data_IF_589836961591
#
_entry.id   IF_589836961591
#
_cell.length_a   1.000
_cell.length_b   1.000
_cell.length_c   1.000
_cell.angle_alpha   90.00
_cell.angle_beta   90.00
_cell.angle_gamma   90.00
#
_symmetry.space_group_name_H-M   'P 1'
#
loop_
_entity.id
_entity.type
_entity.pdbx_description
1 polymer ?
#
# COMPACT_ATOMS: atom_id res chain seq x y z
N UNK A 1 0.37 9.27 8.48
CA UNK A 1 -0.03 8.86 7.05
C UNK A 1 -0.63 7.84 7.08
N UNK A 2 -0.79 6.75 8.05
CA UNK A 2 -1.00 5.27 7.83
C UNK A 2 -2.28 5.53 7.36
N UNK A 3 -3.48 6.28 8.03
CA UNK A 3 -4.63 6.32 7.48
C UNK A 3 -5.05 6.63 5.86
N UNK A 4 -4.17 7.69 5.29
CA UNK A 4 -4.04 7.83 3.84
C UNK A 4 -3.54 6.27 2.93
N UNK A 5 -2.63 5.83 3.98
CA UNK A 5 -2.06 4.48 3.26
C UNK A 5 -3.08 3.15 2.94
N UNK A 6 -4.04 3.16 4.48
CA UNK A 6 -4.89 2.05 4.20
C UNK A 6 -6.30 2.38 3.45
N UNK A 7 -6.74 3.81 3.29
CA UNK A 7 -7.69 4.20 2.83
C UNK A 7 -7.41 3.98 0.78
N UNK A 8 -5.89 4.35 0.42
CA UNK A 8 -5.55 4.39 -0.85
C UNK A 8 -5.02 2.59 -1.42
N UNK A 9 -5.08 2.16 -0.18
CA UNK A 9 -5.05 0.43 -0.66
C UNK A 9 -6.24 0.04 -0.76
N UNK A 10 -7.09 0.05 -0.16
CA UNK A 10 -8.52 -0.46 0.21
C UNK A 10 -9.05 -0.05 -1.36
N UNK A 11 -9.06 1.02 -1.33
CA UNK A 11 -9.32 1.76 -3.39
C UNK A 11 -9.21 1.64 -4.28
N UNK A 12 -8.08 0.55 -4.29
CA UNK A 12 -6.98 0.48 -5.70
C UNK A 12 -7.53 -0.84 -5.06
N UNK A 13 -7.60 -1.75 -4.50
CA UNK A 13 -7.87 -3.26 -4.46
C UNK A 13 -9.49 -3.38 -4.89
N UNK A 14 -10.02 -1.97 -4.23
CA UNK A 14 -11.58 -2.30 -5.08
C UNK A 14 -12.24 -2.25 -5.99
N UNK A 15 -11.02 -1.73 -6.87
CA UNK A 15 -10.79 -1.03 -8.23
C UNK A 15 -11.79 0.19 -8.43
N UNK A 16 -11.67 0.76 -7.58
CA UNK A 16 -11.79 2.30 -7.33
C UNK A 16 -10.88 2.93 -8.14
N UNK A 17 -10.07 3.30 -7.78
CA UNK A 17 -8.70 3.59 -7.61
C UNK A 17 -7.80 3.15 -9.26
N UNK A 18 -7.17 3.99 -10.15
CA UNK A 18 -6.23 3.04 -11.02
C UNK A 18 -4.52 3.02 -10.42
N UNK A 19 -3.95 2.21 -11.08
CA UNK A 19 -2.77 2.20 -10.74
C UNK A 19 -2.04 3.31 -10.56
N UNK A 20 -1.98 3.98 -11.53
CA UNK A 20 -1.33 5.84 -11.15
C UNK A 20 -1.55 6.74 -10.26
N UNK A 21 -3.11 6.68 -10.13
CA UNK A 21 -3.55 7.03 -9.01
C UNK A 21 -3.46 6.72 -7.42
N UNK A 22 -2.97 5.58 -7.38
CA UNK A 22 -2.45 4.49 -6.28
C UNK A 22 -1.37 4.96 -5.95
N UNK A 23 -0.22 4.54 -6.66
CA UNK A 23 0.86 5.52 -6.62
C UNK A 23 1.09 6.51 -6.26
N UNK A 24 0.52 7.57 -7.06
CA UNK A 24 0.09 9.46 -6.21
C UNK A 24 -0.08 9.55 -5.05
N UNK A 25 -0.96 8.93 -4.93
CA UNK A 25 -1.71 9.07 -2.99
C UNK A 25 -0.57 8.03 -2.23
N UNK A 26 0.06 6.83 -2.80
CA UNK A 26 1.11 6.46 -1.27
C UNK A 26 2.32 7.59 -1.46
N UNK A 27 2.42 7.93 -2.85
CA UNK A 27 4.17 9.00 -2.60
C UNK A 27 3.55 10.28 -1.87
N UNK A 28 2.41 10.49 -1.76
CA UNK A 28 2.11 11.75 -1.03
C UNK A 28 1.86 11.45 0.28
N UNK A 29 1.56 10.10 0.49
CA UNK A 29 1.63 9.50 2.28
C UNK A 29 3.04 9.31 2.69
N UNK A 30 3.74 9.67 1.90
CA UNK A 30 5.64 9.21 2.16
C UNK A 30 6.13 8.01 1.76
N UNK A 31 5.18 6.57 1.57
CA UNK A 31 5.38 5.69 0.98
C UNK A 31 6.39 5.92 -0.64
N UNK A 32 7.75 5.35 -0.16
CA UNK A 32 8.89 5.05 -1.59
C UNK A 32 8.81 3.77 -1.94
N UNK A 33 8.38 2.68 -0.85
CA UNK A 33 8.55 1.25 -1.53
C UNK A 33 7.30 0.80 -1.02
N UNK A 34 6.62 -0.14 -1.54
CA UNK A 34 5.85 -1.54 -0.98
C UNK A 34 6.41 -2.60 -1.16
N UNK A 35 6.62 -3.46 -0.35
CA UNK A 35 6.93 -4.83 -0.91
C UNK A 35 5.78 -6.07 -0.57
N UNK A 36 4.86 -6.65 -1.26
CA UNK A 36 4.22 -7.79 -1.31
C UNK A 36 5.05 -8.94 -0.96
N UNK A 37 4.67 -9.53 0.28
CA UNK A 37 5.20 -11.46 0.67
C UNK A 37 4.46 -12.01 0.38
N UNK A 38 4.31 -12.99 -0.50
CA UNK A 38 3.09 -13.89 -0.99
C UNK A 38 3.61 -15.19 0.02
N UNK A 39 4.24 -15.45 0.63
CA UNK A 39 4.80 -16.53 2.07
C UNK A 39 3.76 -16.17 2.99
N UNK A 40 4.18 -14.69 3.62
CA UNK A 40 3.61 -14.37 4.57
C UNK A 40 1.93 -13.63 4.21
N UNK A 41 1.77 -13.44 2.76
CA UNK A 41 0.55 -13.03 2.56
C UNK A 41 0.39 -11.33 2.79
N UNK A 42 1.37 -10.63 2.83
CA UNK A 42 1.33 -9.51 3.66
C UNK A 42 1.48 -8.10 2.45
N UNK A 43 1.52 -6.99 2.45
CA UNK A 43 1.84 -5.81 1.96
C UNK A 43 2.23 -5.04 3.21
N UNK A 44 3.53 -4.56 2.49
CA UNK A 44 4.18 -3.58 3.37
C UNK A 44 4.58 -2.43 3.12
N UNK A 45 4.27 -1.53 3.46
CA UNK A 45 4.99 0.17 3.26
C UNK A 45 6.08 0.57 3.71
N UNK A 46 7.35 1.20 2.63
CA UNK A 46 8.36 1.49 3.25
C UNK A 46 8.06 3.14 2.94
N UNK A 47 8.94 4.10 3.90
CA UNK A 47 9.45 5.09 3.63
C UNK A 47 11.18 4.95 2.40
N UNK A 48 11.58 6.02 2.34
CA UNK A 48 13.08 6.71 1.60
C UNK A 48 13.61 6.21 1.97
N UNK A 49 13.27 6.27 3.74
CA UNK A 49 14.64 6.18 4.94
C UNK A 49 14.64 4.74 5.83
N UNK A 50 13.66 3.56 5.00
CA UNK A 50 13.79 2.11 5.45
C UNK A 50 13.04 2.05 6.53
N UNK A 51 12.06 3.26 6.91
CA UNK A 51 10.86 2.97 8.27
C UNK A 51 10.00 2.33 7.68
N UNK A 52 9.17 0.96 8.58
CA UNK A 52 8.31 0.76 8.01
C UNK A 52 6.92 1.80 8.24
N UNK A 53 6.21 1.81 7.12
CA UNK A 53 4.85 2.95 7.62
C UNK A 53 3.66 2.24 7.56
N UNK A 54 3.66 1.34 7.45
CA UNK A 54 2.32 0.63 7.33
C UNK A 54 2.55 -1.15 6.62
N UNK A 55 1.53 -1.77 7.31
CA UNK A 55 1.53 -3.61 6.83
C UNK A 55 0.38 -3.72 6.67
N UNK A 56 -0.43 -4.31 5.76
CA UNK A 56 -1.74 -4.98 5.93
C UNK A 56 -1.27 -6.69 5.08
N UNK A 57 -2.89 -7.25 4.86
CA UNK A 57 -2.69 -8.52 4.79
C UNK A 57 -3.01 -8.06 3.30
N UNK A 58 -2.63 -9.17 2.34
CA UNK A 58 -3.05 -9.06 0.69
C UNK A 58 -4.64 -9.86 0.83
N UNK A 59 -5.13 -8.83 0.11
CA UNK A 59 -6.61 -9.34 -0.30
C UNK A 59 -6.42 -10.20 -1.41
N UNK A 60 -6.43 -11.55 -1.24
CA UNK A 60 -6.64 -12.42 -2.12
C UNK A 60 -8.02 -12.62 -3.12
N UNK A 61 -8.32 -12.72 -3.98
CA UNK A 61 -9.78 -13.02 -4.89
C UNK A 61 -10.21 -14.09 -4.54
N UNK A 62 -11.44 -14.69 -3.97
CA UNK A 62 -11.48 -15.64 -3.54
C UNK A 62 -11.98 -16.63 -5.38
#
# INVERSE_FOLDING_TARGET
NTELIKLTSAKHFSGEHSYEKYCTDLATAGVFKWIVELNQKTRQYWSKDNQLLYIENVVMPL
#
